data_IF_169672178732
#
_entry.id   IF_169672178732
#
_cell.length_a   1.000
_cell.length_b   1.000
_cell.length_c   1.000
_cell.angle_alpha   90.00
_cell.angle_beta   90.00
_cell.angle_gamma   90.00
#
_symmetry.space_group_name_H-M   'P 1'
#
loop_
_entity.id
_entity.type
_entity.pdbx_description
1 polymer ?
#
# COMPACT_ATOMS: atom_id res chain seq x y z
N UNK A 1 81.65 12.32 -9.39
CA UNK A 1 80.71 11.23 -10.57
C UNK A 1 79.92 10.42 -9.76
N UNK A 2 80.20 9.63 -8.52
CA UNK A 2 79.24 8.50 -8.33
C UNK A 2 78.27 9.42 -7.60
N UNK A 3 78.51 10.22 -6.56
CA UNK A 3 77.06 10.64 -5.95
C UNK A 3 76.21 11.20 -6.64
N UNK A 4 76.28 11.76 -8.01
CA UNK A 4 75.65 12.30 -8.60
C UNK A 4 74.76 11.24 -9.33
N UNK A 5 75.15 9.95 -9.89
CA UNK A 5 74.59 8.84 -10.33
C UNK A 5 73.79 7.97 -8.93
N UNK A 6 74.37 8.02 -8.04
CA UNK A 6 73.16 7.59 -7.47
C UNK A 6 71.96 8.36 -7.11
N UNK A 7 72.17 9.40 -6.90
CA UNK A 7 70.74 10.59 -6.67
C UNK A 7 70.17 10.61 -8.01
N UNK A 8 70.72 10.37 -9.14
CA UNK A 8 69.76 9.93 -10.40
C UNK A 8 68.99 8.97 -10.89
N UNK A 9 69.52 7.89 -9.63
CA UNK A 9 69.10 6.27 -9.56
C UNK A 9 67.95 6.41 -8.69
N UNK A 10 68.43 7.11 -7.42
CA UNK A 10 67.18 7.56 -6.77
C UNK A 10 65.73 8.15 -6.97
N UNK A 11 66.24 9.31 -7.62
CA UNK A 11 65.21 9.49 -8.26
C UNK A 11 64.24 9.19 -9.44
N UNK A 12 64.85 8.19 -10.22
CA UNK A 12 64.46 6.94 -11.02
C UNK A 12 63.64 6.01 -10.22
N UNK A 13 64.16 5.54 -9.43
CA UNK A 13 63.11 4.85 -8.18
C UNK A 13 61.74 5.52 -7.51
N UNK A 14 62.12 6.63 -7.24
CA UNK A 14 61.04 7.19 -6.61
C UNK A 14 60.10 7.22 -7.53
N UNK A 15 59.97 7.92 -9.06
CA UNK A 15 58.93 7.88 -9.88
C UNK A 15 58.17 6.76 -10.28
N UNK A 16 59.06 5.60 -10.58
CA UNK A 16 58.92 4.48 -10.67
C UNK A 16 57.82 3.65 -9.28
N UNK A 17 57.99 4.10 -7.88
CA UNK A 17 57.18 3.71 -7.07
C UNK A 17 56.06 4.97 -7.20
N UNK A 18 56.08 6.05 -7.45
CA UNK A 18 54.83 6.87 -7.34
C UNK A 18 53.66 6.26 -8.86
N UNK A 19 54.58 5.90 -9.59
CA UNK A 19 53.51 5.38 -10.86
C UNK A 19 52.95 4.06 -10.36
N UNK A 20 53.89 2.98 -10.20
CA UNK A 20 53.08 1.98 -9.16
C UNK A 20 52.05 2.08 -7.97
N UNK A 21 52.08 3.36 -7.49
CA UNK A 21 51.31 3.23 -6.44
C UNK A 21 49.79 4.07 -7.24
N UNK A 22 50.32 5.03 -8.11
CA UNK A 22 48.83 5.82 -9.06
C UNK A 22 48.11 4.58 -10.01
N UNK A 23 48.66 3.44 -10.59
CA UNK A 23 48.23 2.52 -10.97
C UNK A 23 47.28 1.60 -9.93
N UNK A 24 48.12 1.49 -8.81
CA UNK A 24 47.25 0.78 -7.91
C UNK A 24 45.92 1.44 -7.38
N UNK A 25 46.37 2.93 -7.44
CA UNK A 25 44.74 3.68 -6.85
C UNK A 25 43.78 3.43 -7.64
N UNK A 26 44.37 3.91 -8.97
CA UNK A 26 42.95 3.43 -10.13
C UNK A 26 42.55 1.82 -10.25
N UNK A 27 42.95 0.78 -9.89
CA UNK A 27 42.58 -0.37 -10.09
C UNK A 27 41.82 -0.28 -8.11
N UNK A 28 41.97 -0.40 -7.57
CA UNK A 28 41.38 -0.22 -6.32
C UNK A 28 39.85 0.80 -6.52
N UNK A 29 40.02 2.15 -7.27
CA UNK A 29 38.67 2.92 -6.96
C UNK A 29 37.97 2.45 -8.51
N UNK A 30 38.61 1.83 -9.12
CA UNK A 30 37.75 0.56 -10.08
C UNK A 30 36.85 -0.21 -9.16
N UNK A 31 37.30 -1.20 -8.62
CA UNK A 31 37.12 -2.22 -7.92
C UNK A 31 35.91 -2.04 -6.43
N UNK A 32 36.21 -0.66 -5.93
CA UNK A 32 35.56 0.16 -5.18
C UNK A 32 34.04 0.78 -5.64
N UNK A 33 34.00 1.14 -7.02
CA UNK A 33 32.55 1.48 -7.63
C UNK A 33 31.86 0.57 -8.17
N UNK A 34 32.52 -0.88 -8.25
CA UNK A 34 31.59 -1.83 -8.85
C UNK A 34 31.30 -2.42 -7.15
N UNK A 35 31.70 -2.58 -6.28
CA UNK A 35 31.11 -3.02 -4.55
C UNK A 35 30.31 -1.99 -4.33
N UNK A 36 29.94 -0.77 -4.36
CA UNK A 36 29.29 0.20 -3.86
C UNK A 36 28.06 -0.15 -5.21
N UNK A 37 27.91 0.07 -6.14
CA UNK A 37 27.35 -0.37 -7.39
C UNK A 37 26.55 -1.84 -7.03
N UNK A 38 27.20 -2.86 -6.55
CA UNK A 38 26.59 -4.46 -6.09
C UNK A 38 26.02 -4.20 -4.45
N UNK A 39 26.28 -2.93 -3.43
CA UNK A 39 25.92 -2.61 -2.47
C UNK A 39 24.26 -1.97 -2.40
N UNK A 40 24.81 -0.78 -3.73
CA UNK A 40 23.27 0.03 -3.77
C UNK A 40 21.98 -0.80 -4.05
N UNK A 41 22.44 -1.99 -5.31
CA UNK A 41 21.20 -2.83 -5.21
C UNK A 41 20.98 -3.56 -4.56
N UNK A 42 21.50 -4.49 -3.92
CA UNK A 42 21.47 -4.90 -2.42
C UNK A 42 20.44 -4.07 -1.46
N UNK A 43 21.20 -3.43 -1.04
CA UNK A 43 20.01 -2.31 -0.45
C UNK A 43 18.98 -1.83 -0.93
N UNK A 44 18.59 -1.50 -2.30
CA UNK A 44 17.53 -1.10 -2.78
C UNK A 44 16.20 -2.44 -3.03
N UNK A 45 17.06 -3.55 -3.36
CA UNK A 45 16.14 -5.19 -3.14
C UNK A 45 15.39 -5.42 -1.55
N UNK A 46 16.23 -4.84 -0.74
CA UNK A 46 15.68 -5.06 0.88
C UNK A 46 14.66 -4.08 1.56
N UNK A 47 14.96 -2.62 1.00
CA UNK A 47 14.34 -2.18 1.09
C UNK A 47 13.13 -1.98 0.32
N UNK A 48 12.83 -2.57 -1.02
CA UNK A 48 11.40 -3.18 -1.77
C UNK A 48 11.02 -4.12 -0.84
N UNK A 49 11.99 -5.47 -0.62
CA UNK A 49 11.34 -6.38 -0.02
C UNK A 49 10.63 -5.99 1.61
N UNK A 50 11.61 -5.38 2.63
CA UNK A 50 10.89 -4.59 3.63
C UNK A 50 9.39 -3.60 3.24
N UNK A 51 9.35 -2.40 1.89
CA UNK A 51 8.02 -2.37 1.96
C UNK A 51 6.88 -3.33 1.40
N UNK A 52 7.28 -3.77 0.51
CA UNK A 52 6.35 -5.04 0.57
C UNK A 52 5.71 -6.25 1.20
N UNK A 53 6.35 -6.52 2.54
CA UNK A 53 6.53 -6.96 3.57
C UNK A 53 5.50 -5.91 4.58
N UNK A 54 5.52 -4.76 4.75
CA UNK A 54 4.95 -3.52 5.32
C UNK A 54 3.28 -3.11 4.65
N UNK A 55 3.81 -3.39 3.33
CA UNK A 55 2.03 -3.42 3.04
C UNK A 55 1.53 -4.43 2.92
N UNK A 56 1.88 -5.49 3.11
CA UNK A 56 0.92 -7.27 2.86
C UNK A 56 0.85 -6.82 4.78
N UNK A 57 1.44 -6.70 5.70
CA UNK A 57 0.79 -6.47 6.75
C UNK A 57 0.11 -5.53 7.12
N UNK A 58 0.21 -4.38 6.20
CA UNK A 58 -1.02 -3.57 6.70
C UNK A 58 -2.33 -3.50 6.13
N UNK A 59 -2.82 -4.21 4.60
CA UNK A 59 -3.35 -4.78 3.70
C UNK A 59 -3.97 -5.83 4.40
N UNK A 60 -3.58 -7.07 5.69
CA UNK A 60 -3.92 -8.31 6.04
C UNK A 60 -4.64 -7.60 7.34
N UNK A 61 -4.31 -6.45 8.07
CA UNK A 61 -4.30 -6.03 9.11
C UNK A 61 -6.46 -5.27 8.89
N UNK A 62 -5.96 -4.43 7.56
CA UNK A 62 -7.41 -3.78 7.34
C UNK A 62 -8.12 -4.93 6.94
N UNK A 63 -7.87 -6.06 6.01
CA UNK A 63 -8.83 -7.00 5.83
C UNK A 63 -9.58 -8.09 6.84
N UNK A 64 -8.77 -7.83 8.17
CA UNK A 64 -9.37 -8.28 9.35
C UNK A 64 -10.13 -7.26 9.61
N UNK A 65 -9.84 -5.84 9.87
CA UNK A 65 -11.44 -4.96 10.03
C UNK A 65 -12.04 -5.01 9.11
N UNK A 66 -11.91 -5.45 7.84
CA UNK A 66 -13.41 -5.21 7.01
C UNK A 66 -13.92 -6.74 7.39
N UNK A 67 -13.64 -7.89 7.60
CA UNK A 67 -14.12 -9.11 7.70
C UNK A 67 -14.75 -8.78 9.29
N UNK A 68 -14.19 -8.42 10.16
CA UNK A 68 -14.87 -8.14 11.66
C UNK A 68 -16.25 -7.05 11.83
N UNK A 69 -16.22 -5.97 11.10
CA UNK A 69 -17.54 -4.83 10.76
C UNK A 69 -18.34 -5.17 10.05
N UNK A 70 -18.21 -6.40 8.26
CA UNK A 70 -19.10 -7.28 7.96
C UNK A 70 -20.03 -7.67 8.67
N UNK A 71 -21.30 -8.14 8.58
CA UNK A 71 -21.93 -9.10 9.56
C UNK A 71 -21.87 -10.46 9.26
N UNK A 72 -21.77 -10.91 8.44
CA UNK A 72 -21.05 -12.26 7.62
C UNK A 72 -19.64 -12.56 7.91
N UNK A 73 -18.64 -12.18 8.40
CA UNK A 73 -17.59 -12.31 8.07
C UNK A 73 -16.94 -12.79 7.00
N UNK A 74 -17.72 -12.07 5.62
CA UNK A 74 -17.19 -11.86 4.39
C UNK A 74 -16.36 -10.94 3.60
N UNK A 75 -15.26 -11.08 3.03
CA UNK A 75 -14.88 -9.65 2.53
C UNK A 75 -15.98 -9.62 1.16
N UNK A 76 -16.57 -8.58 1.77
CA UNK A 76 -17.92 -7.96 0.56
C UNK A 76 -17.17 -7.37 -0.43
N UNK A 77 -15.52 -7.07 -0.37
CA UNK A 77 -15.04 -6.34 -1.80
C UNK A 77 -14.59 -7.56 -2.82
N UNK A 78 -15.74 -7.73 -3.66
CA UNK A 78 -15.24 -8.60 -4.68
C UNK A 78 -14.43 -8.08 -5.72
N UNK A 79 -13.44 -8.76 -6.18
CA UNK A 79 -12.37 -8.36 -6.85
C UNK A 79 -13.27 -8.18 -8.25
N UNK A 80 -13.94 -8.58 -8.61
CA UNK A 80 -14.82 -8.32 -10.35
C UNK A 80 -15.44 -7.23 -10.07
N UNK A 81 -15.11 -5.99 -9.07
CA UNK A 81 -15.82 -4.80 -9.14
C UNK A 81 -17.31 -4.67 -9.10
N UNK A 82 -18.30 -5.26 -9.16
CA UNK A 82 -19.34 -5.44 -9.55
C UNK A 82 -20.28 -5.74 -7.91
N UNK A 83 -19.56 -5.82 -6.91
CA UNK A 83 -20.52 -5.62 -5.66
C UNK A 83 -20.87 -4.09 -5.00
N UNK A 84 -21.88 -3.94 -5.25
CA UNK A 84 -22.77 -2.81 -3.75
C UNK A 84 -22.18 -1.35 -3.90
N UNK A 85 -23.11 -0.33 -4.78
CA UNK A 85 -23.44 0.95 -4.50
C UNK A 85 -23.40 0.79 -3.04
N UNK A 86 -22.39 1.69 -2.32
CA UNK A 86 -23.26 2.43 -1.00
C UNK A 86 -24.19 2.92 -0.88
N UNK A 87 -24.68 2.37 -0.39
CA UNK A 87 -26.35 3.13 -0.56
C UNK A 87 -26.14 4.42 0.46
N UNK A 88 -25.87 5.67 -0.29
CA UNK A 88 -25.97 7.06 0.79
C UNK A 88 -27.17 7.23 0.99
N UNK A 89 -27.76 7.40 2.44
CA UNK A 89 -28.71 7.83 2.91
C UNK A 89 -28.95 8.82 3.32
N UNK A 90 -28.41 9.94 3.03
CA UNK A 90 -28.34 11.59 3.05
C UNK A 90 -29.02 12.33 2.38
N UNK A 91 -29.66 11.99 1.31
CA UNK A 91 -30.57 12.83 0.61
C UNK A 91 -32.24 12.35 -0.14
N UNK A 92 -32.49 11.34 0.59
CA UNK A 92 -34.03 10.88 0.51
C UNK A 92 -34.42 11.24 1.58
N UNK A 93 -35.33 12.44 1.93
CA UNK A 93 -36.24 13.03 2.67
C UNK A 93 -37.54 11.84 2.16
N UNK A 94 -37.44 10.42 2.97
CA UNK A 94 -38.45 9.84 2.38
C UNK A 94 -39.58 10.51 3.69
N UNK A 95 -40.49 11.69 3.48
CA UNK A 95 -41.76 11.65 3.71
C UNK A 95 -42.66 10.27 3.97
N UNK A 96 -42.17 9.52 5.17
CA UNK A 96 -43.15 8.80 5.80
C UNK A 96 -44.80 8.43 5.38
N UNK A 97 -44.94 7.67 4.45
CA UNK A 97 -45.85 8.07 3.97
C UNK A 97 -46.30 6.40 4.77
N UNK A 98 -47.34 6.11 5.57
CA UNK A 98 -47.96 5.15 6.61
C UNK A 98 -48.39 3.81 5.23
N UNK A 99 -47.58 3.88 3.98
CA UNK A 99 -47.55 3.01 3.43
C UNK A 99 -46.99 1.83 3.16
N UNK A 100 -47.34 0.48 3.94
CA UNK A 100 -46.62 -0.37 4.44
C UNK A 100 -46.26 -1.15 3.27
N UNK A 101 -44.98 -0.77 2.52
CA UNK A 101 -44.92 -1.50 0.78
C UNK A 101 -45.57 -1.47 0.08
N UNK A 102 -46.91 -1.25 -0.07
CA UNK A 102 -47.75 -0.97 -1.05
C UNK A 102 -48.17 0.00 -1.60
N UNK A 103 -47.48 0.79 -1.96
CA UNK A 103 -47.55 1.75 -2.64
C UNK A 103 -48.63 2.84 -1.91
N UNK A 104 -48.49 4.21 -2.18
CA UNK A 104 -49.40 5.56 -2.02
C UNK A 104 -50.87 4.77 -2.58
N UNK A 105 -51.62 4.54 -1.89
CA UNK A 105 -52.83 4.80 -1.47
C UNK A 105 -53.89 6.00 -1.98
N UNK A 106 -54.38 6.38 -2.80
CA UNK A 106 -54.77 8.36 -2.60
C UNK A 106 -56.30 8.15 -2.14
N UNK A 107 -56.57 6.45 -2.07
CA UNK A 107 -58.46 6.36 -1.35
C UNK A 107 -58.06 5.91 0.18
N UNK A 108 -57.20 6.09 0.25
CA UNK A 108 -57.32 5.31 1.98
C UNK A 108 -56.79 6.75 2.75
N UNK A 109 -57.79 6.94 3.63
CA UNK A 109 -57.57 7.75 4.59
C UNK A 109 -56.64 8.12 5.90
N UNK A 110 -55.86 8.14 7.01
CA UNK A 110 -54.93 8.36 7.28
C UNK A 110 -54.82 7.25 8.78
N UNK A 111 -56.71 7.24 9.25
CA UNK A 111 -56.84 6.30 9.99
C UNK A 111 -57.17 5.03 9.90
N UNK A 112 -57.67 4.81 8.25
CA UNK A 112 -57.74 3.48 7.77
C UNK A 112 -56.43 2.78 7.54
N UNK A 113 -55.13 3.82 7.75
CA UNK A 113 -53.76 2.80 7.10
C UNK A 113 -53.52 2.55 8.26
N UNK A 114 -53.86 3.73 9.79
CA UNK A 114 -53.08 3.25 11.50
C UNK A 114 -53.72 1.60 11.33
N UNK A 115 -55.43 1.63 11.18
CA UNK A 115 -56.48 0.37 11.45
C UNK A 115 -55.37 -0.87 10.89
N UNK A 116 -54.91 -0.51 9.50
CA UNK A 116 -54.20 -1.86 9.10
C UNK A 116 -53.41 -2.15 9.44
N UNK A 117 -52.49 -1.23 10.02
CA UNK A 117 -50.99 -1.36 10.36
C UNK A 117 -51.53 -2.38 12.00
N UNK A 118 -52.37 -1.88 12.63
CA UNK A 118 -52.42 -2.11 13.84
C UNK A 118 -52.90 -3.94 13.77
N UNK A 119 -54.15 -4.20 12.59
CA UNK A 119 -54.07 -5.19 12.47
C UNK A 119 -53.20 -6.23 11.71
N UNK A 120 -52.45 -5.84 11.17
CA UNK A 120 -50.75 -6.87 10.71
C UNK A 120 -49.92 -7.03 12.18
N UNK A 121 -50.14 -6.01 13.05
CA UNK A 121 -49.10 -6.22 13.52
C UNK A 121 -49.53 -6.98 15.21
N UNK A 122 -50.82 -7.17 15.13
CA UNK A 122 -51.57 -8.03 16.54
C UNK A 122 -51.66 -9.03 15.33
N UNK A 123 -51.46 -9.80 14.39
CA UNK A 123 -51.74 -11.33 13.85
C UNK A 123 -51.33 -12.12 14.24
N UNK A 124 -51.75 -12.49 15.04
CA UNK A 124 -50.69 -14.14 15.22
C UNK A 124 -50.82 -15.31 14.38
N UNK A 125 -49.33 -15.60 14.66
CA UNK A 125 -48.30 -16.64 13.26
C UNK A 125 -49.52 -17.83 13.18
#
# INVERSE_FOLDING_TARGET
>A
AAARNQEKRMVADVKRKEQAVAERILENDEYAQVQEEIERQHRAYEKKFQDSLGRHASEERNRQILITKTTDKVDLIDTTGRGVRPFEPSQVTTIRDHSFGLGHNPRKSGKLLDDVIDMVRDKPE
#
